data_IF_719996533955
#
_entry.id   IF_719996533955
#
_cell.length_a   1.000
_cell.length_b   1.000
_cell.length_c   1.000
_cell.angle_alpha   90.00
_cell.angle_beta   90.00
_cell.angle_gamma   90.00
#
_symmetry.space_group_name_H-M   'P 1'
#
loop_
_entity.id
_entity.type
_entity.pdbx_description
1 polymer ?
#
# COMPACT_ATOMS: atom_id res chain seq x y z
N UNK A 1 -0.32 17.29 -22.91
CA UNK A 1 -0.21 16.35 -21.59
C UNK A 1 0.53 17.01 -20.28
N UNK A 2 0.36 17.57 -19.31
CA UNK A 2 1.29 18.11 -18.35
C UNK A 2 1.13 16.84 -17.08
N UNK A 3 0.78 16.03 -16.84
CA UNK A 3 0.64 15.25 -15.26
C UNK A 3 0.95 13.68 -15.53
N UNK A 4 2.48 12.89 -15.20
CA UNK A 4 2.46 11.93 -15.07
C UNK A 4 2.10 11.33 -13.64
N UNK A 5 0.77 10.27 -14.17
CA UNK A 5 0.24 9.72 -12.68
C UNK A 5 0.93 8.36 -12.72
N UNK A 6 1.90 8.28 -11.50
CA UNK A 6 2.75 7.29 -11.52
C UNK A 6 1.96 6.32 -10.27
N UNK A 7 1.42 4.99 -10.63
CA UNK A 7 1.48 4.02 -10.32
C UNK A 7 2.23 3.03 -10.34
N UNK A 8 3.16 2.93 -9.18
CA UNK A 8 4.57 2.79 -8.96
C UNK A 8 4.38 1.44 -8.13
N UNK A 9 3.63 1.29 -7.13
CA UNK A 9 3.47 -0.36 -6.58
C UNK A 9 1.87 -0.92 -6.61
N UNK A 10 2.06 -2.38 -7.42
CA UNK A 10 0.81 -3.21 -6.86
C UNK A 10 1.15 -4.61 -6.06
N UNK A 11 0.04 -5.34 -6.39
CA UNK A 11 -0.01 -7.14 -5.80
C UNK A 11 1.73 -7.70 -6.20
N UNK A 12 1.62 -7.63 -7.59
CA UNK A 12 2.78 -8.17 -8.45
C UNK A 12 4.10 -7.52 -8.30
N UNK A 13 4.58 -6.43 -8.06
CA UNK A 13 5.43 -5.74 -6.78
C UNK A 13 5.42 -4.40 -6.47
N UNK A 14 6.47 -4.50 -5.74
CA UNK A 14 7.47 -3.13 -5.19
C UNK A 14 8.39 -2.97 -5.61
N UNK A 15 8.53 -1.62 -6.29
CA UNK A 15 9.75 -1.47 -7.21
C UNK A 15 10.81 -0.56 -6.52
N UNK A 16 10.02 0.29 -5.49
CA UNK A 16 10.49 1.59 -5.16
C UNK A 16 10.95 1.08 -3.66
N UNK A 17 12.57 1.67 -3.66
CA UNK A 17 13.23 1.44 -2.69
C UNK A 17 13.16 2.63 -1.58
N UNK A 18 12.48 1.99 -0.73
CA UNK A 18 12.41 3.31 1.11
C UNK A 18 13.40 2.96 1.29
N UNK A 19 14.19 3.69 1.78
CA UNK A 19 14.80 4.12 2.73
C UNK A 19 14.39 3.72 4.60
N UNK A 20 13.06 3.98 4.86
CA UNK A 20 12.59 3.65 5.78
C UNK A 20 12.23 2.33 5.64
N UNK A 21 11.65 1.83 5.16
CA UNK A 21 11.32 0.76 4.79
C UNK A 21 11.69 -0.16 3.34
N UNK A 22 13.29 -0.64 3.62
CA UNK A 22 13.42 -1.29 3.13
C UNK A 22 13.54 -2.57 2.20
N UNK A 23 12.83 -3.66 3.15
CA UNK A 23 12.23 -4.61 2.91
C UNK A 23 11.10 -4.79 2.23
N UNK A 24 10.92 -3.85 1.96
CA UNK A 24 9.63 -3.59 0.87
C UNK A 24 9.85 -3.96 -0.78
N UNK A 25 11.11 -3.38 -0.75
CA UNK A 25 11.29 -3.22 -2.20
C UNK A 25 12.66 -4.95 -2.52
N UNK A 26 12.97 -5.09 -1.21
CA UNK A 26 13.45 -6.06 -0.92
C UNK A 26 13.18 -7.64 -1.10
N UNK A 27 11.75 -7.97 -0.91
CA UNK A 27 10.80 -9.07 -1.02
C UNK A 27 9.70 -8.68 -2.53
N UNK A 28 9.34 -7.09 -2.77
CA UNK A 28 8.72 -7.42 -3.61
C UNK A 28 9.15 -6.66 -5.11
N UNK A 29 10.54 -6.48 -5.41
CA UNK A 29 11.04 -6.25 -6.65
C UNK A 29 11.21 -7.62 -7.48
N UNK A 30 10.86 -7.24 -8.40
CA UNK A 30 11.18 -8.28 -9.87
C UNK A 30 12.46 -9.08 -9.79
N UNK A 31 13.51 -7.90 -9.64
CA UNK A 31 15.34 -8.08 -9.90
C UNK A 31 15.66 -7.06 -8.96
N UNK A 32 16.74 -6.85 -8.75
CA UNK A 32 17.57 -6.06 -7.84
C UNK A 32 17.55 -5.06 -8.93
N UNK A 33 17.59 -5.20 -10.62
CA UNK A 33 17.99 -4.02 -11.60
C UNK A 33 16.77 -3.51 -11.79
N UNK A 34 15.76 -3.92 -11.49
CA UNK A 34 13.96 -3.69 -11.48
C UNK A 34 13.28 -3.15 -10.47
N UNK A 35 14.25 -2.21 -9.91
CA UNK A 35 14.23 -0.98 -8.99
C UNK A 35 14.19 0.70 -9.20
N UNK A 36 13.60 1.65 -8.80
CA UNK A 36 13.47 2.76 -8.72
C UNK A 36 13.94 2.82 -7.49
N UNK A 37 15.19 4.23 -7.22
CA UNK A 37 15.80 4.52 -6.05
C UNK A 37 15.32 5.53 -5.87
N UNK A 38 15.68 6.73 -4.64
CA UNK A 38 15.75 7.83 -4.75
C UNK A 38 16.14 8.89 -5.81
N UNK A 39 17.87 8.99 -6.31
CA UNK A 39 17.81 9.03 -6.96
C UNK A 39 17.30 9.18 -8.44
N UNK A 40 16.55 7.76 -8.87
CA UNK A 40 16.10 7.51 -10.06
C UNK A 40 14.91 8.89 -10.11
N UNK A 41 13.87 8.83 -9.02
CA UNK A 41 12.54 9.58 -8.79
C UNK A 41 13.06 10.92 -9.00
N UNK A 42 14.09 11.44 -8.00
CA UNK A 42 14.63 12.85 -8.35
C UNK A 42 14.61 13.14 -9.55
N UNK A 43 15.66 12.37 -10.40
CA UNK A 43 16.27 13.24 -11.53
C UNK A 43 14.99 12.69 -12.71
N UNK A 44 13.85 11.64 -12.70
CA UNK A 44 13.26 11.81 -13.62
C UNK A 44 11.75 13.02 -12.79
N UNK A 45 11.80 13.57 -12.10
CA UNK A 45 10.92 14.62 -11.55
C UNK A 45 11.61 16.16 -12.05
N UNK A 46 12.86 16.04 -11.77
CA UNK A 46 13.86 17.01 -12.34
C UNK A 46 13.37 17.60 -13.94
N UNK A 47 13.95 16.21 -14.62
CA UNK A 47 13.36 15.85 -15.95
C UNK A 47 12.22 16.27 -16.29
N UNK A 48 11.36 16.10 -15.62
CA UNK A 48 9.71 16.15 -15.84
C UNK A 48 9.25 17.48 -15.84
N UNK A 49 10.02 18.68 -14.62
CA UNK A 49 10.13 19.58 -14.51
C UNK A 49 10.33 20.88 -15.97
N UNK A 50 11.63 20.41 -16.22
CA UNK A 50 11.66 21.11 -17.51
C UNK A 50 11.01 21.22 -18.33
N UNK A 51 10.40 19.84 -18.67
CA UNK A 51 9.10 19.72 -19.62
C UNK A 51 7.87 20.31 -19.61
N UNK A 52 7.21 20.84 -18.03
CA UNK A 52 6.49 21.48 -17.51
C UNK A 52 5.40 20.12 -17.20
N UNK A 53 5.99 19.04 -16.98
CA UNK A 53 5.26 17.50 -16.81
C UNK A 53 5.55 17.65 -14.66
N UNK A 54 4.12 17.30 -14.37
CA UNK A 54 4.03 17.07 -13.01
C UNK A 54 3.64 15.43 -12.74
N UNK A 55 4.76 14.82 -11.94
CA UNK A 55 4.88 14.02 -11.47
C UNK A 55 3.82 13.44 -10.62
N UNK A 56 2.85 12.57 -10.12
CA UNK A 56 1.94 12.43 -9.55
C UNK A 56 2.46 10.58 -9.31
N UNK A 57 2.92 10.59 -7.55
CA UNK A 57 3.59 9.39 -7.55
C UNK A 57 2.42 8.56 -6.37
N UNK A 58 1.39 7.49 -6.66
CA UNK A 58 0.57 6.60 -6.33
C UNK A 58 1.20 5.52 -5.24
N UNK A 59 0.66 5.33 -4.40
CA UNK A 59 0.74 3.97 -3.40
C UNK A 59 -0.55 3.71 -3.40
N UNK A 60 -1.16 2.49 -3.63
CA UNK A 60 -2.36 1.99 -3.93
C UNK A 60 -2.64 1.67 -2.44
N UNK A 61 -3.94 1.66 -2.01
CA UNK A 61 -4.07 0.93 -0.81
C UNK A 61 -5.38 1.16 0.08
N UNK A 62 -6.39 0.22 0.29
CA UNK A 62 -5.64 -0.85 1.07
C UNK A 62 -5.52 -2.22 -0.10
N UNK A 63 -6.16 -2.26 -1.47
CA UNK A 63 -5.95 -3.17 -1.90
C UNK A 63 -4.16 -3.02 -2.72
N UNK A 64 -4.46 -3.58 -3.52
CA UNK A 64 -3.39 -3.50 -4.37
C UNK A 64 -1.89 -3.71 -3.69
N UNK A 65 -1.83 -4.71 -2.63
CA UNK A 65 -0.79 -4.52 -1.78
C UNK A 65 -0.27 -5.86 -1.14
N UNK A 66 0.59 -6.57 -2.39
CA UNK A 66 0.68 -8.39 -2.19
C UNK A 66 2.01 -8.40 -1.59
N UNK A 67 3.10 -8.49 -2.98
CA UNK A 67 4.64 -8.92 -3.07
C UNK A 67 5.36 -7.59 -2.57
N UNK A 68 6.17 -7.39 -1.45
CA UNK A 68 7.24 -6.46 -0.53
C UNK A 68 6.23 -6.50 0.96
N UNK A 69 5.10 -7.01 0.86
CA UNK A 69 4.49 -7.16 2.15
C UNK A 69 4.73 -8.51 3.48
N UNK A 70 5.29 -9.37 3.05
CA UNK A 70 5.52 -10.59 3.35
C UNK A 70 6.80 -10.95 4.73
N UNK A 71 7.52 -9.63 4.51
CA UNK A 71 8.70 -9.44 5.43
C UNK A 71 8.42 -8.89 6.71
N UNK A 72 6.77 -8.57 7.21
CA UNK A 72 6.29 -7.90 8.24
C UNK A 72 6.21 -9.03 9.38
N UNK A 73 5.93 -10.30 9.52
CA UNK A 73 5.67 -11.92 10.09
C UNK A 73 7.09 -11.76 10.60
N UNK A 74 8.25 -12.08 9.66
CA UNK A 74 9.91 -12.23 10.24
C UNK A 74 10.38 -10.41 10.65
N UNK A 75 9.69 -9.87 10.65
CA UNK A 75 10.20 -8.71 11.92
C UNK A 75 9.17 -8.54 12.92
N UNK A 76 8.59 -9.55 13.53
CA UNK A 76 7.60 -9.96 14.46
C UNK A 76 6.70 -9.11 14.51
N UNK A 77 6.66 -7.89 13.74
CA UNK A 77 5.16 -6.94 13.12
C UNK A 77 3.38 -7.57 12.80
N UNK A 78 3.72 -9.27 13.06
CA UNK A 78 2.60 -9.80 12.37
C UNK A 78 2.09 -9.67 11.07
N UNK A 79 1.18 -10.24 10.70
CA UNK A 79 0.37 -9.91 8.92
C UNK A 79 0.23 -8.29 8.54
N UNK A 80 1.01 -7.77 8.00
CA UNK A 80 0.92 -6.67 7.37
C UNK A 80 0.14 -6.28 6.67
N UNK A 81 -0.25 -7.48 5.30
CA UNK A 81 -0.99 -7.58 4.37
C UNK A 81 -1.41 -9.10 4.57
N UNK A 82 -2.74 -9.26 3.85
CA UNK A 82 -3.34 -10.59 3.96
C UNK A 82 -3.68 -11.03 2.14
N UNK A 83 -3.86 -12.22 2.39
CA UNK A 83 -4.39 -12.81 1.19
C UNK A 83 -3.29 -12.69 -0.03
N UNK A 84 -1.99 -12.42 0.45
CA UNK A 84 -0.74 -12.24 -0.43
C UNK A 84 -0.80 -14.23 -0.79
N UNK A 85 -0.83 -13.62 -2.60
CA UNK A 85 -0.63 -14.69 -3.28
C UNK A 85 -1.71 -16.19 -3.07
N UNK A 86 -2.66 -15.60 -2.32
CA UNK A 86 -3.94 -16.83 -2.01
C UNK A 86 -4.31 -17.49 -2.89
N UNK A 87 -4.84 -18.92 -2.84
CA UNK A 87 -5.33 -19.63 -4.40
C UNK A 87 -6.94 -20.64 -3.87
N UNK A 88 -7.74 -20.31 -4.12
CA UNK A 88 -8.13 -19.70 -6.00
C UNK A 88 -8.07 -18.64 -5.62
N UNK A 89 -7.68 -17.89 -6.39
CA UNK A 89 -7.54 -16.16 -5.99
C UNK A 89 -9.05 -15.89 -6.58
N UNK A 90 -9.50 -16.43 -7.01
CA UNK A 90 -11.23 -15.25 -7.42
C UNK A 90 -12.02 -15.46 -6.24
N UNK A 91 -11.75 -16.09 -5.16
CA UNK A 91 -11.96 -15.81 -3.95
C UNK A 91 -12.06 -14.83 -2.83
N UNK A 92 -10.33 -14.28 -3.22
CA UNK A 92 -9.75 -13.10 -2.26
C UNK A 92 -9.48 -11.71 -3.14
N UNK A 93 -9.77 -12.08 -4.80
CA UNK A 93 -9.52 -10.45 -5.67
C UNK A 93 -9.80 -10.41 -6.76
N UNK A 94 -9.76 -9.65 -7.41
CA UNK A 94 -10.07 -9.06 -8.66
C UNK A 94 -9.24 -9.76 -9.71
N UNK A 95 -7.91 -9.73 -9.59
CA UNK A 95 -6.71 -10.51 -10.75
C UNK A 95 -5.65 -10.73 -9.53
N UNK A 96 -5.03 -12.28 -9.83
CA UNK A 96 -3.86 -12.75 -9.07
C UNK A 96 -2.55 -11.80 -9.61
N UNK A 97 -1.55 -11.50 -8.66
CA UNK A 97 -1.31 -12.23 -7.38
C UNK A 97 -2.95 -11.38 -6.24
N UNK A 98 -3.13 -11.99 -5.34
CA UNK A 98 -3.58 -11.32 -4.38
C UNK A 98 -2.88 -10.64 -3.35
N UNK A 99 -3.67 -9.85 -2.59
CA UNK A 99 -2.81 -9.28 -1.73
C UNK A 99 -3.89 -7.86 -0.94
N UNK A 100 -3.71 -7.67 -0.17
CA UNK A 100 -4.47 -6.61 0.68
C UNK A 100 -4.40 -5.85 1.73
N UNK A 101 -4.14 -5.11 2.46
CA UNK A 101 -3.34 -4.53 3.81
C UNK A 101 -4.19 -4.71 4.83
N UNK A 102 -3.70 -5.44 5.91
CA UNK A 102 -4.26 -5.78 7.27
C UNK A 102 -4.70 -4.17 8.07
N UNK A 103 -5.76 -4.40 8.05
CA UNK A 103 -6.52 -2.93 8.99
C UNK A 103 -6.25 -2.99 10.03
N UNK A 104 -6.23 -4.22 10.68
CA UNK A 104 -6.80 -4.76 12.36
C UNK A 104 -5.42 -4.93 12.73
N UNK A 105 -3.67 -4.42 11.78
CA UNK A 105 -2.56 -5.11 12.40
C UNK A 105 -2.14 -3.34 12.91
N UNK A 106 -1.91 -3.02 14.64
CA UNK A 106 -1.50 -1.88 14.30
C UNK A 106 -0.24 -1.21 13.96
N UNK A 107 0.75 -2.56 13.63
CA UNK A 107 1.93 -2.13 13.39
C UNK A 107 1.86 -1.83 11.74
N UNK A 108 0.95 -2.04 10.97
CA UNK A 108 0.84 -1.77 9.30
C UNK A 108 0.49 -0.27 9.82
N UNK A 109 -0.08 0.38 10.48
CA UNK A 109 -0.15 2.00 10.46
C UNK A 109 1.43 2.60 10.51
N UNK A 110 2.19 1.99 11.29
CA UNK A 110 3.15 2.79 11.33
C UNK A 110 4.25 2.51 10.40
N UNK A 111 4.25 1.04 9.30
CA UNK A 111 5.00 1.02 8.76
C UNK A 111 4.43 1.86 7.42
N UNK A 112 3.36 2.28 7.32
CA UNK A 112 2.44 3.01 6.04
C UNK A 112 2.67 4.16 6.09
N UNK A 113 3.47 4.47 7.86
CA UNK A 113 3.36 6.09 8.19
C UNK A 113 5.02 6.35 7.38
N UNK A 114 6.18 5.85 7.62
CA UNK A 114 6.90 5.85 7.10
C UNK A 114 7.08 5.19 5.58
N UNK A 115 6.39 4.43 5.00
CA UNK A 115 6.48 4.66 3.60
C UNK A 115 5.85 6.00 2.83
N UNK A 116 5.22 6.22 3.38
CA UNK A 116 4.29 7.92 2.73
C UNK A 116 5.18 8.86 3.31
N UNK A 117 6.00 8.94 4.37
CA UNK A 117 6.94 10.10 4.42
C UNK A 117 7.82 9.68 3.47
N UNK A 118 8.69 8.48 3.44
CA UNK A 118 9.61 8.72 2.42
C UNK A 118 9.24 9.16 1.03
N UNK A 119 8.13 8.29 0.60
CA UNK A 119 7.43 8.40 -0.77
C UNK A 119 6.92 9.67 -0.95
N UNK A 120 6.88 10.73 0.01
CA UNK A 120 6.92 12.34 -0.32
C UNK A 120 8.33 12.91 -0.01
N UNK A 121 9.25 12.33 0.34
CA UNK A 121 10.73 12.99 0.46
C UNK A 121 11.08 12.51 -1.31
N UNK A 122 10.58 11.92 -1.96
CA UNK A 122 11.20 11.41 -2.89
C UNK A 122 10.70 12.52 -4.09
N UNK A 123 9.57 13.12 -3.94
CA UNK A 123 9.09 13.99 -5.54
C UNK A 123 8.74 15.74 -4.30
N UNK A 124 10.07 15.92 -4.01
CA UNK A 124 10.31 17.35 -3.11
C UNK A 124 9.41 18.49 -3.86
N UNK A 125 8.15 18.74 -3.71
CA UNK A 125 7.51 20.20 -4.48
C UNK A 125 6.55 19.62 -5.17
N UNK A 126 6.06 18.39 -5.29
CA UNK A 126 4.60 18.09 -5.45
C UNK A 126 3.25 18.12 -4.29
N UNK A 127 2.75 18.42 -4.44
CA UNK A 127 1.63 18.46 -3.35
C UNK A 127 0.66 17.95 -3.23
N UNK A 128 0.32 16.72 -4.42
CA UNK A 128 -0.20 15.67 -4.31
C UNK A 128 0.12 14.53 -4.48
N UNK A 129 -0.30 13.44 -3.50
CA UNK A 129 -0.39 12.61 -3.65
C UNK A 129 -1.40 11.70 -3.56
N UNK A 130 -1.49 10.22 -4.82
CA UNK A 130 -2.35 9.44 -4.61
C UNK A 130 -2.69 8.63 -3.80
N UNK A 131 -3.60 7.75 -3.39
CA UNK A 131 -3.41 6.91 -2.63
C UNK A 131 -4.27 5.43 -2.98
N UNK A 132 -4.64 5.51 -4.04
CA UNK A 132 -5.37 5.03 -4.56
C UNK A 132 -6.78 4.65 -4.03
N UNK A 133 -7.11 3.39 -3.51
CA UNK A 133 -8.22 3.04 -3.03
C UNK A 133 -9.72 2.14 -3.65
N UNK A 134 -8.68 1.50 -4.75
CA UNK A 134 -9.55 1.12 -5.84
C UNK A 134 -10.03 -0.26 -5.41
N UNK A 135 -10.99 -1.71 -5.87
CA UNK A 135 -11.39 -2.70 -5.80
C UNK A 135 -10.72 -3.80 -4.70
N UNK A 136 -11.25 -2.73 -3.14
CA UNK A 136 -11.22 -3.52 -1.95
C UNK A 136 -11.83 -4.47 -1.40
N UNK A 137 -11.12 -6.17 -1.57
CA UNK A 137 -12.00 -7.24 -1.76
C UNK A 137 -12.49 -7.62 -0.69
N UNK A 138 -13.64 -7.47 0.05
CA UNK A 138 -14.03 -7.96 1.41
C UNK A 138 -13.96 -9.10 1.49
N UNK A 139 -14.01 -9.85 0.27
CA UNK A 139 -13.73 -11.56 0.47
C UNK A 139 -12.22 -11.51 0.92
N UNK A 140 -11.31 -11.25 1.16
CA UNK A 140 -10.04 -11.44 1.77
C UNK A 140 -10.19 -11.12 3.24
N UNK A 141 -10.34 -9.70 3.60
CA UNK A 141 -10.81 -9.75 4.76
C UNK A 141 -12.27 -10.51 5.63
N UNK A 142 -13.02 -10.79 4.34
CA UNK A 142 -13.75 -11.89 5.57
C UNK A 142 -13.50 -13.17 5.61
N UNK A 143 -12.05 -13.75 4.84
CA UNK A 143 -11.78 -14.27 5.15
C UNK A 143 -10.08 -14.61 6.61
N UNK A 144 -10.39 -13.71 7.14
CA UNK A 144 -9.11 -13.68 8.45
C UNK A 144 -9.98 -13.71 9.37
N UNK A 145 -9.44 -14.46 10.35
CA UNK A 145 -9.90 -14.36 11.67
C UNK A 145 -9.85 -13.39 12.64
N UNK A 146 -8.46 -12.76 12.23
CA UNK A 146 -8.29 -11.30 13.51
C UNK A 146 -8.99 -10.18 12.39
N UNK A 147 -9.15 -10.30 11.33
CA UNK A 147 -10.36 -8.98 11.11
C UNK A 147 -11.69 -9.46 11.12
N UNK A 148 -12.05 -10.43 11.37
CA UNK A 148 -13.81 -11.15 11.88
C UNK A 148 -13.50 -10.65 13.15
N UNK A 149 -12.68 -11.13 13.96
CA UNK A 149 -12.78 -10.97 15.88
C UNK A 149 -12.46 -9.29 16.41
N UNK A 150 -11.77 -8.59 15.36
CA UNK A 150 -11.54 -7.34 15.49
C UNK A 150 -13.37 -6.51 14.72
N UNK A 151 -13.72 -6.83 13.84
CA UNK A 151 -14.61 -6.04 13.27
C UNK A 151 -16.04 -6.32 14.63
N UNK A 152 -16.15 -8.07 15.25
CA UNK A 152 -16.58 -8.31 16.05
C UNK A 152 -16.45 -7.60 17.36
N UNK A 153 -15.14 -7.67 17.87
CA UNK A 153 -15.28 -7.24 19.30
C UNK A 153 -15.39 -4.99 19.08
N UNK A 154 -15.40 -4.48 17.88
CA UNK A 154 -15.90 -3.07 17.71
C UNK A 154 -17.46 -3.14 17.17
N UNK A 155 -17.99 -4.20 17.34
CA UNK A 155 -19.77 -3.93 16.97
C UNK A 155 -19.46 -3.95 15.66
N UNK A 156 -19.01 -4.65 14.86
CA UNK A 156 -19.56 -4.75 13.52
C UNK A 156 -19.60 -6.40 13.15
N UNK A 157 -20.69 -6.05 12.20
CA UNK A 157 -21.27 -7.50 11.79
C UNK A 157 -20.34 -7.47 10.51
N UNK A 158 -20.80 -8.22 9.56
CA UNK A 158 -19.94 -9.40 8.37
C UNK A 158 -20.62 -8.82 7.11
N UNK A 159 -21.05 -7.46 7.04
CA UNK A 159 -22.09 -6.90 5.84
C UNK A 159 -21.15 -6.22 4.92
N UNK A 160 -21.81 -5.67 3.84
CA UNK A 160 -20.97 -5.15 2.90
C UNK A 160 -20.73 -4.01 3.90
N UNK A 161 -21.45 -2.89 4.11
CA UNK A 161 -21.71 -1.84 5.10
C UNK A 161 -20.89 -1.52 5.98
N UNK A 162 -20.37 -2.66 6.73
CA UNK A 162 -19.47 -2.78 8.37
C UNK A 162 -18.00 -2.59 7.35
N UNK A 163 -18.04 -3.97 6.68
CA UNK A 163 -16.68 -3.54 5.94
C UNK A 163 -16.16 -2.18 4.99
N UNK A 164 -17.17 -1.50 4.51
CA UNK A 164 -16.90 -0.06 4.25
C UNK A 164 -16.93 0.60 5.78
N UNK A 165 -17.32 0.66 7.07
CA UNK A 165 -16.47 1.24 7.54
C UNK A 165 -15.36 0.70 8.28
N UNK A 166 -15.28 -0.38 8.28
CA UNK A 166 -13.80 -0.89 8.31
C UNK A 166 -12.39 -0.53 7.74
N UNK A 167 -12.81 -0.23 5.72
CA UNK A 167 -12.21 0.79 5.20
C UNK A 167 -11.97 2.05 5.33
N UNK A 168 -13.19 2.79 6.02
CA UNK A 168 -13.37 4.17 5.95
C UNK A 168 -12.44 4.43 7.58
N UNK A 169 -12.21 3.34 8.46
CA UNK A 169 -10.98 3.45 9.53
C UNK A 169 -9.62 3.36 9.35
N UNK A 170 -9.52 2.36 8.24
CA UNK A 170 -8.28 2.47 7.58
C UNK A 170 -7.95 3.63 6.73
N UNK A 171 -8.83 4.62 6.07
CA UNK A 171 -8.23 5.56 5.74
C UNK A 171 -7.65 6.85 6.49
N UNK A 172 -8.84 7.03 7.41
CA UNK A 172 -9.26 8.08 8.84
C UNK A 172 -7.76 7.60 9.45
N UNK A 173 -7.45 6.62 9.71
CA UNK A 173 -6.56 6.52 10.77
C UNK A 173 -5.11 6.90 10.26
N UNK A 174 -5.05 7.06 8.72
CA UNK A 174 -4.04 7.14 7.79
C UNK A 174 -4.40 8.80 7.83
N UNK A 175 -5.25 9.38 7.98
CA UNK A 175 -5.09 11.13 7.82
C UNK A 175 -4.74 11.46 9.38
N UNK A 176 -4.68 10.86 10.70
CA UNK A 176 -4.10 11.57 11.59
C UNK A 176 -3.13 11.22 11.67
N UNK A 177 -2.20 10.36 11.07
CA UNK A 177 -0.77 10.29 11.16
C UNK A 177 -0.21 11.21 10.14
N UNK A 178 0.19 12.53 10.74
CA UNK A 178 0.76 13.66 10.96
C UNK A 178 1.63 13.79 10.19
N UNK A 179 1.74 13.83 8.61
CA UNK A 179 3.41 14.13 8.58
C UNK A 179 3.65 15.42 8.40
N UNK A 180 4.79 15.47 9.94
CA UNK A 180 5.29 16.41 9.93
C UNK A 180 6.08 17.37 9.98
#
# INVERSE_FOLDING_TARGET
MNVLHWHITDTQSFPVVLELVPEASEFGAYSAEAIYTQEDIEDLAQYAKYLGIRIILEFDAPSHAGNGWQWGPLQGLGDLALCINEQPWRSFCIEPPCGQLNPTNPNMYNVLQQLYWNFASMNNGEDILHMGGDEVFFGCWNASEDVVNYMRDHGMGRTENDFLELWNEFQVSFRTISVG
#
